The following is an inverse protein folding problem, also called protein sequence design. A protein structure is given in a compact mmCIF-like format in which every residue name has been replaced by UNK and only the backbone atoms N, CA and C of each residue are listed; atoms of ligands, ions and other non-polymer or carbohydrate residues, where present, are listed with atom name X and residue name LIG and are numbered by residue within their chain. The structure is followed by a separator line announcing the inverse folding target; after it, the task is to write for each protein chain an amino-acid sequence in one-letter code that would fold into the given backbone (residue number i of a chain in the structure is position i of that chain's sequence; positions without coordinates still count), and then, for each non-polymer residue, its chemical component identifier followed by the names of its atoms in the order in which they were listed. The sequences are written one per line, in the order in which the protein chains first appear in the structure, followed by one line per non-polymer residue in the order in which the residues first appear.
data_IF_172569951280
#
_entry.id   IF_172569951280
#
_cell.length_a   1.000
_cell.length_b   1.000
_cell.length_c   1.000
_cell.angle_alpha   90.00
_cell.angle_beta   90.00
_cell.angle_gamma   90.00
#
_symmetry.space_group_name_H-M   'P 1'
#
loop_
_entity.id
_entity.type
_entity.pdbx_description
1 polymer ?
#
# COMPACT_ATOMS: atom_id res chain seq x y z
N UNK A 1 33.58 40.62 40.40
CA UNK A 1 34.59 39.65 40.17
C UNK A 1 34.74 38.14 39.58
N UNK A 2 34.53 38.81 37.95
CA UNK A 2 33.94 37.75 36.97
C UNK A 2 35.22 37.46 36.54
N UNK A 3 35.66 36.10 36.25
CA UNK A 3 36.82 35.12 36.34
C UNK A 3 36.00 34.77 34.99
N UNK A 4 36.76 35.10 33.77
CA UNK A 4 36.51 33.80 32.61
C UNK A 4 36.77 32.85 33.09
N UNK A 5 35.72 31.66 32.04
CA UNK A 5 35.47 30.07 32.18
C UNK A 5 36.66 29.50 30.53
N UNK A 6 36.84 30.81 29.89
CA UNK A 6 37.77 30.48 28.75
C UNK A 6 38.62 30.04 28.02
N UNK A 7 39.63 29.81 29.24
CA UNK A 7 41.12 29.55 28.94
C UNK A 7 41.31 27.69 29.77
N UNK A 8 40.37 27.14 29.62
CA UNK A 8 40.56 25.58 29.67
C UNK A 8 40.08 24.34 28.56
N UNK A 9 39.62 25.47 27.52
CA UNK A 9 39.84 24.66 25.79
C UNK A 9 40.98 24.66 24.88
N UNK A 10 41.91 24.24 25.23
CA UNK A 10 42.70 24.69 24.03
C UNK A 10 42.48 24.00 23.09
N UNK A 11 43.70 23.54 21.62
CA UNK A 11 44.07 23.01 20.97
C UNK A 11 43.19 21.56 20.59
N UNK A 12 43.48 21.00 22.00
CA UNK A 12 43.00 19.49 21.90
C UNK A 12 41.73 18.89 21.39
N UNK A 13 40.94 19.96 22.30
CA UNK A 13 39.48 19.57 21.97
C UNK A 13 39.08 19.42 20.56
N UNK A 14 39.61 20.55 19.86
CA UNK A 14 39.48 20.64 18.03
C UNK A 14 40.30 19.24 17.40
N UNK A 15 40.97 19.13 17.81
CA UNK A 15 41.63 18.02 16.96
C UNK A 15 40.92 16.47 17.67
N UNK A 16 40.19 16.49 18.39
CA UNK A 16 39.48 14.93 18.69
C UNK A 16 38.43 15.37 18.30
N UNK A 17 37.28 16.34 17.85
CA UNK A 17 36.28 16.77 17.29
C UNK A 17 36.38 15.89 15.40
N UNK A 18 37.66 16.39 15.16
CA UNK A 18 38.10 16.37 14.17
C UNK A 18 38.16 14.78 13.05
N UNK A 19 38.76 13.53 14.75
CA UNK A 19 38.82 12.32 14.59
C UNK A 19 37.81 11.83 14.11
N UNK A 20 36.66 11.85 15.65
CA UNK A 20 36.27 11.36 15.55
C UNK A 20 34.75 11.74 14.07
N UNK A 21 34.73 12.59 13.52
CA UNK A 21 33.51 12.92 12.35
C UNK A 21 34.04 11.64 10.81
N UNK A 22 35.37 11.10 11.28
CA UNK A 22 35.70 10.06 10.01
C UNK A 22 35.56 9.01 10.48
N UNK A 23 35.17 8.45 11.51
CA UNK A 23 34.63 7.14 11.53
C UNK A 23 32.96 6.68 11.55
N UNK A 24 32.28 8.05 11.10
CA UNK A 24 31.21 7.65 11.44
C UNK A 24 30.25 7.60 10.00
N UNK A 25 31.56 7.42 8.84
CA UNK A 25 30.99 7.40 7.47
C UNK A 25 31.10 5.70 7.00
N UNK A 26 31.08 4.58 7.64
CA UNK A 26 31.41 3.34 7.36
C UNK A 26 29.96 2.31 7.81
N UNK A 27 29.37 2.80 7.41
CA UNK A 27 27.85 1.50 7.05
C UNK A 27 27.33 2.00 6.07
N UNK A 28 27.80 1.68 5.12
CA UNK A 28 26.89 1.40 3.95
C UNK A 28 27.43 0.21 3.29
N UNK A 29 27.18 -1.14 3.95
CA UNK A 29 27.56 -2.32 3.76
C UNK A 29 25.60 -2.73 2.97
N UNK A 30 25.66 -2.31 2.12
CA UNK A 30 24.39 -2.78 1.05
C UNK A 30 24.82 -4.09 0.92
N UNK A 31 24.31 -5.43 1.46
CA UNK A 31 23.80 -6.23 0.76
C UNK A 31 23.57 -6.26 -0.32
N UNK A 32 24.46 -6.06 -1.47
CA UNK A 32 24.00 -6.19 -2.72
C UNK A 32 23.58 -7.94 -2.85
N UNK A 33 22.19 -8.25 -2.68
CA UNK A 33 21.57 -9.56 -2.90
C UNK A 33 21.62 -10.02 -4.75
N UNK A 34 22.89 -10.44 -4.65
CA UNK A 34 22.83 -10.75 -5.98
C UNK A 34 21.40 -11.74 -6.52
N UNK A 35 21.15 -11.13 -7.16
CA UNK A 35 19.85 -12.53 -7.93
C UNK A 35 19.84 -14.01 -8.19
N UNK A 36 19.15 -14.44 -6.55
CA UNK A 36 18.03 -15.36 -6.70
C UNK A 36 16.56 -15.24 -7.42
N UNK A 37 16.15 -15.70 -8.40
CA UNK A 37 15.21 -15.61 -9.22
C UNK A 37 13.67 -15.66 -8.29
N UNK A 38 13.66 -14.27 -7.67
CA UNK A 38 13.06 -14.03 -6.01
C UNK A 38 11.88 -13.82 -6.83
N UNK A 39 10.77 -14.68 -8.01
CA UNK A 39 9.08 -14.45 -7.49
C UNK A 39 8.82 -14.07 -5.86
N UNK A 40 8.90 -13.37 -5.47
CA UNK A 40 7.86 -12.51 -4.38
C UNK A 40 6.72 -12.41 -4.96
N UNK A 41 5.76 -13.59 -4.91
CA UNK A 41 4.20 -13.48 -4.80
C UNK A 41 3.40 -13.51 -3.60
N UNK A 42 2.85 -12.18 -3.59
CA UNK A 42 1.68 -11.85 -2.46
C UNK A 42 2.51 -11.72 -0.88
N UNK A 43 4.21 -10.52 -1.04
CA UNK A 43 3.73 -9.84 -0.48
C UNK A 43 3.51 -9.02 -0.18
N UNK A 44 2.82 -8.11 0.88
CA UNK A 44 1.87 -6.72 1.71
C UNK A 44 2.49 -5.84 2.32
N UNK A 45 2.18 -4.70 2.09
CA UNK A 45 2.87 -3.53 3.29
C UNK A 45 1.95 -2.95 3.95
N UNK A 46 1.86 -3.03 5.46
CA UNK A 46 1.10 -2.23 5.95
C UNK A 46 1.78 -1.86 6.82
N UNK A 47 1.86 -0.12 6.57
CA UNK A 47 2.38 1.12 7.17
C UNK A 47 0.99 1.90 8.68
N UNK A 48 2.17 1.99 9.36
CA UNK A 48 1.36 2.73 10.30
C UNK A 48 1.73 3.44 11.53
N UNK A 49 1.22 5.02 10.75
CA UNK A 49 1.65 6.56 11.82
C UNK A 49 0.84 6.57 12.83
N UNK A 50 1.36 7.43 13.69
CA UNK A 50 0.47 7.79 14.95
C UNK A 50 1.16 9.15 15.73
N UNK A 51 0.19 10.44 15.13
CA UNK A 51 0.75 11.54 15.43
C UNK A 51 -0.85 12.63 16.39
N UNK A 52 -0.30 13.11 17.25
CA UNK A 52 -1.30 13.90 17.99
C UNK A 52 -2.66 13.51 17.85
N UNK A 53 -2.73 11.76 18.38
CA UNK A 53 -4.32 11.21 18.56
C UNK A 53 -4.64 10.64 17.41
N UNK A 54 -4.28 10.86 16.45
CA UNK A 54 -4.62 10.67 14.95
C UNK A 54 -3.75 9.43 14.49
N UNK A 55 -4.57 8.40 13.96
CA UNK A 55 -3.75 6.94 13.68
C UNK A 55 -3.99 6.79 11.88
N UNK A 56 -3.06 7.04 10.87
CA UNK A 56 -3.17 6.62 9.81
C UNK A 56 -2.53 5.03 9.63
N UNK A 57 -3.10 4.03 8.84
CA UNK A 57 -2.84 3.19 8.01
C UNK A 57 -2.74 3.48 6.75
N UNK A 58 -1.89 2.47 6.44
CA UNK A 58 -1.49 2.34 4.51
C UNK A 58 -1.40 0.64 4.72
N UNK A 59 -2.61 0.35 3.98
CA UNK A 59 -2.44 -0.92 3.25
C UNK A 59 -2.03 -1.55 1.76
N UNK A 60 -0.99 -1.89 1.49
CA UNK A 60 -0.35 -2.45 0.10
C UNK A 60 -0.76 -3.73 0.03
N UNK A 61 -0.89 -4.39 -1.20
CA UNK A 61 -1.15 -5.80 -1.18
C UNK A 61 -1.29 -6.02 -2.96
N UNK A 62 -0.76 -7.11 -3.22
CA UNK A 62 -0.63 -8.22 -4.70
C UNK A 62 -2.40 -8.44 -5.01
N UNK A 63 -3.22 -8.20 -5.75
CA UNK A 63 -4.18 -8.29 -5.94
C UNK A 63 -4.65 -10.29 -5.87
N UNK A 64 -3.81 -10.68 -6.51
CA UNK A 64 -3.51 -11.85 -5.81
C UNK A 64 -4.13 -12.44 -4.05
N UNK A 65 -3.57 -12.03 -3.49
CA UNK A 65 -3.59 -11.73 -1.54
C UNK A 65 -5.31 -11.62 -1.30
N UNK A 66 -5.85 -10.60 -2.32
CA UNK A 66 -7.15 -10.53 -2.23
C UNK A 66 -8.22 -10.81 -2.48
N UNK A 67 -8.51 -11.14 -4.10
CA UNK A 67 -9.32 -11.55 -5.14
C UNK A 67 -8.81 -13.28 -5.88
N UNK A 68 -7.61 -13.23 -5.69
CA UNK A 68 -6.82 -14.33 -5.91
C UNK A 68 -6.62 -14.79 -7.47
N UNK A 69 -6.12 -12.96 -7.92
CA UNK A 69 -5.22 -13.06 -9.34
C UNK A 69 -4.83 -11.73 -9.56
N UNK A 70 -4.03 -11.08 -10.52
CA UNK A 70 -3.55 -10.06 -10.94
C UNK A 70 -3.84 -9.72 -12.45
N UNK A 71 -4.34 -10.03 -13.24
CA UNK A 71 -5.00 -9.62 -14.58
C UNK A 71 -6.05 -8.90 -13.74
N UNK A 72 -5.65 -7.85 -15.24
CA UNK A 72 -7.41 -6.65 -15.06
C UNK A 72 -8.81 -7.67 -15.27
N UNK A 73 -9.49 -7.32 -14.37
CA UNK A 73 -10.66 -8.11 -14.18
C UNK A 73 -11.89 -8.04 -15.30
N UNK A 74 -12.30 -9.35 -16.31
CA UNK A 74 -12.40 -8.99 -17.74
C UNK A 74 -14.13 -9.76 -17.60
N UNK A 75 -14.38 -10.68 -16.57
CA UNK A 75 -15.36 -11.43 -16.85
C UNK A 75 -16.54 -11.11 -15.47
N UNK A 76 -18.08 -11.02 -15.55
CA UNK A 76 -18.62 -10.71 -14.72
C UNK A 76 -18.35 -11.07 -13.02
N UNK A 77 -17.76 -12.18 -13.35
CA UNK A 77 -16.86 -13.23 -11.75
C UNK A 77 -16.23 -11.80 -10.92
N UNK A 78 -14.91 -11.71 -11.86
CA UNK A 78 -14.24 -10.83 -11.75
C UNK A 78 -14.25 -9.86 -11.56
N UNK A 79 -15.01 -9.34 -11.78
CA UNK A 79 -15.33 -8.00 -11.66
C UNK A 79 -16.21 -7.97 -10.42
N UNK A 80 -17.39 -8.60 -9.72
CA UNK A 80 -17.78 -8.86 -9.06
C UNK A 80 -16.69 -9.19 -7.14
N UNK A 81 -15.61 -9.65 -7.89
CA UNK A 81 -14.97 -10.43 -6.84
C UNK A 81 -13.93 -9.28 -6.01
N UNK A 82 -13.64 -8.54 -7.26
CA UNK A 82 -12.92 -7.06 -6.72
C UNK A 82 -13.96 -6.15 -6.70
N UNK A 83 -15.10 -5.89 -6.89
CA UNK A 83 -15.93 -4.30 -6.14
C UNK A 83 -16.17 -5.01 -5.19
N UNK A 84 -16.33 -6.40 -4.51
CA UNK A 84 -16.79 -7.01 -2.98
C UNK A 84 -15.68 -6.61 -2.51
N UNK A 85 -13.71 -7.15 -2.85
CA UNK A 85 -12.98 -6.71 -2.10
C UNK A 85 -12.83 -5.46 -1.81
N UNK A 86 -13.55 -4.19 -2.74
CA UNK A 86 -13.18 -3.30 -2.52
C UNK A 86 -13.73 -2.28 -1.20
N UNK A 87 -15.79 -3.00 -1.45
CA UNK A 87 -16.56 -2.65 -0.51
C UNK A 87 -15.85 -2.76 0.77
N UNK A 88 -15.20 -4.25 1.13
CA UNK A 88 -14.90 -4.72 2.53
C UNK A 88 -13.82 -3.65 2.54
N UNK A 89 -12.43 -3.35 2.14
CA UNK A 89 -11.82 -3.05 2.23
C UNK A 89 -12.30 -1.34 2.66
N UNK A 90 -13.05 -0.34 2.09
CA UNK A 90 -13.75 0.53 2.58
C UNK A 90 -14.15 1.01 3.79
N UNK A 91 -13.96 -0.37 4.66
CA UNK A 91 -14.56 -0.73 6.02
C UNK A 91 -13.87 -0.82 6.72
N UNK A 92 -12.87 0.35 7.54
CA UNK A 92 -12.02 0.21 8.11
C UNK A 92 -12.01 -0.54 9.39
N UNK A 93 -13.10 -0.50 10.25
CA UNK A 93 -13.71 -0.89 11.60
C UNK A 93 -14.15 -2.32 11.12
N UNK A 94 -14.31 -3.15 9.88
CA UNK A 94 -14.39 -4.64 10.29
C UNK A 94 -13.14 -5.41 10.10
N UNK A 95 -12.18 -4.56 9.63
CA UNK A 95 -10.61 -4.65 9.59
C UNK A 95 -9.42 -4.30 10.79
N UNK A 96 -9.96 -3.87 11.08
CA UNK A 96 -9.32 -3.15 11.90
C UNK A 96 -9.71 -2.93 13.44
N UNK A 97 -9.28 -2.76 14.89
CA UNK A 97 -9.88 -2.97 15.99
C UNK A 97 -8.69 -2.77 16.85
N UNK A 98 -9.38 -1.44 18.03
CA UNK A 98 -8.01 -0.91 18.71
C UNK A 98 -8.84 -0.94 20.13
N UNK A 99 -7.37 -1.34 21.16
CA UNK A 99 -7.94 -1.65 22.31
C UNK A 99 -7.61 -0.78 23.09
N UNK A 100 -8.62 -0.26 24.11
CA UNK A 100 -8.33 0.96 24.94
C UNK A 100 -8.16 2.31 24.23
N UNK A 101 -8.84 2.65 23.21
CA UNK A 101 -8.41 3.63 22.31
C UNK A 101 -10.27 3.82 21.94
N UNK A 102 -10.54 4.92 21.89
CA UNK A 102 -12.11 5.41 20.94
C UNK A 102 -11.65 5.90 19.84
N UNK A 103 -11.37 5.13 18.60
CA UNK A 103 -11.09 5.79 17.21
C UNK A 103 -12.38 6.02 16.67
N UNK A 104 -12.74 7.51 16.11
CA UNK A 104 -14.00 7.66 15.02
C UNK A 104 -13.22 7.92 13.17
N UNK A 105 -13.24 7.38 12.39
CA UNK A 105 -13.02 7.25 10.80
C UNK A 105 -13.21 8.47 10.69
N UNK A 106 -12.32 8.78 9.83
CA UNK A 106 -12.22 10.51 9.75
C UNK A 106 -12.28 10.46 8.09
N UNK A 107 -11.14 9.83 7.27
CA UNK A 107 -11.27 9.60 5.60
C UNK A 107 -10.46 7.96 5.66
N UNK A 108 -11.25 7.34 4.39
CA UNK A 108 -10.37 6.07 3.75
C UNK A 108 -11.03 6.28 2.18
N UNK A 109 -10.19 5.91 1.60
CA UNK A 109 -10.22 5.61 0.48
C UNK A 109 -9.40 4.20 0.17
N UNK A 110 -9.92 3.54 -1.38
CA UNK A 110 -9.39 2.09 -1.75
C UNK A 110 -9.23 2.32 -3.13
N UNK A 111 -8.18 1.60 -3.41
CA UNK A 111 -7.75 1.43 -4.88
C UNK A 111 -7.41 0.93 -5.45
N UNK A 112 -8.38 0.19 -6.53
CA UNK A 112 -8.47 -1.18 -7.28
C UNK A 112 -7.74 -0.83 -8.36
N UNK A 113 -7.56 0.41 -8.98
CA UNK A 113 -7.67 0.54 -9.99
C UNK A 113 -6.79 -0.15 -11.06
N UNK A 114 -5.67 -1.03 -10.56
CA UNK A 114 -4.85 -2.04 -11.27
C UNK A 114 -5.14 -3.13 -11.56
N UNK A 115 -6.74 -3.53 -11.27
CA UNK A 115 -7.25 -4.92 -10.79
C UNK A 115 -8.80 -4.66 -11.74
N UNK A 116 -9.47 -3.36 -11.62
CA UNK A 116 -10.51 -3.19 -12.15
C UNK A 116 -10.73 -2.15 -13.62
N UNK A 117 -10.92 -2.79 -14.30
CA UNK A 117 -10.86 -2.21 -15.58
C UNK A 117 -11.85 -0.64 -15.40
N UNK A 118 -11.72 0.11 -16.41
CA UNK A 118 -12.99 0.93 -16.55
C UNK A 118 -14.00 0.17 -17.33
N UNK A 119 -15.12 0.31 -16.82
CA UNK A 119 -16.14 -0.24 -17.22
C UNK A 119 -16.20 -0.02 -18.27
N UNK A 120 -16.22 -0.87 -19.69
CA UNK A 120 -16.51 -0.80 -21.22
C UNK A 120 -18.37 -0.88 -20.84
N UNK A 121 -18.75 -0.30 -21.24
CA UNK A 121 -20.35 -0.23 -21.75
C UNK A 121 -20.57 -1.04 -22.88
N UNK A 122 -20.38 -2.27 -22.76
CA UNK A 122 -20.68 -3.34 -23.85
C UNK A 122 -22.19 -3.22 -24.11
N UNK A 123 -22.69 -2.10 -25.36
CA UNK A 123 -24.19 -2.24 -25.33
C UNK A 123 -24.32 -3.68 -26.96
N UNK A 124 -24.31 -4.47 -26.48
CA UNK A 124 -24.58 -5.62 -27.75
C UNK A 124 -26.28 -5.66 -27.90
N UNK A 125 -26.38 -4.69 -28.35
CA UNK A 125 -28.14 -4.38 -29.21
C UNK A 125 -28.13 -5.40 -29.58
N UNK A 126 -28.62 -7.21 -29.29
CA UNK A 126 -28.99 -7.96 -30.21
C UNK A 126 -30.77 -7.76 -30.98
N UNK A 127 -30.50 -6.84 -32.32
CA UNK A 127 -31.24 -6.66 -33.05
C UNK A 127 -31.63 -7.66 -33.99
N UNK A 128 -32.79 -8.40 -33.85
CA UNK A 128 -33.59 -8.76 -34.91
C UNK A 128 -33.52 -10.62 -35.38
N UNK A 129 -34.35 -11.10 -35.27
CA UNK A 129 -35.47 -12.28 -36.53
C UNK A 129 -36.32 -12.78 -35.60
N UNK A 130 -37.88 -11.91 -35.83
CA UNK A 130 -39.06 -12.65 -36.08
C UNK A 130 -39.07 -12.86 -37.18
N UNK A 131 -39.81 -14.39 -37.45
CA UNK A 131 -41.00 -14.42 -38.72
C UNK A 131 -40.57 -15.96 -38.36
N UNK A 132 -41.77 -16.70 -38.35
CA UNK A 132 -43.04 -16.93 -39.09
C UNK A 132 -43.35 -18.71 -38.72
N UNK A 133 -44.34 -18.80 -38.07
CA UNK A 133 -45.42 -19.99 -37.76
C UNK A 133 -44.98 -20.84 -39.38
N UNK A 134 -45.93 -22.22 -38.75
CA UNK A 134 -46.43 -23.30 -39.67
C UNK A 134 -45.84 -24.10 -40.88
N UNK A 135 -45.99 -25.50 -40.58
CA UNK A 135 -47.02 -26.62 -41.82
C UNK A 135 -46.40 -28.14 -41.08
N UNK A 136 -47.29 -27.88 -40.70
CA UNK A 136 -48.20 -29.51 -40.64
C UNK A 136 -47.78 -30.47 -42.12
N UNK A 137 -47.51 -31.37 -42.30
CA UNK A 137 -47.51 -32.62 -43.53
C UNK A 137 -47.76 -33.80 -42.73
#
# INVERSE_FOLDING_TARGET
MERRVNDIFGPTILAVILVATQLVNLTDLRAEESGLDAHVHGLSDLTIAIEGGDIEIEFESPAMNIVGFEYQAQSKKDVEAVEKAAARLAGPDAIFSFLDATCRLIDSSVNVAGVLGEAHDDHEAHDDHEAHDDHEA
#
